data_IF_046035322361
#
_entry.id   IF_046035322361
#
_cell.length_a   1.000
_cell.length_b   1.000
_cell.length_c   1.000
_cell.angle_alpha   90.00
_cell.angle_beta   90.00
_cell.angle_gamma   90.00
#
_symmetry.space_group_name_H-M   'P 1'
#
loop_
_entity.id
_entity.type
_entity.pdbx_description
1 polymer ?
#
# COMPACT_ATOMS: atom_id res chain seq x y z
N UNK A 1 14.42 -2.51 -9.02
CA UNK A 1 14.56 -0.67 -9.37
C UNK A 1 16.02 -0.14 -8.65
N UNK A 2 16.52 0.34 -7.84
CA UNK A 2 17.06 0.43 -6.91
C UNK A 2 18.45 -0.34 -6.95
N UNK A 3 18.47 -1.61 -7.53
CA UNK A 3 19.24 -3.18 -7.69
C UNK A 3 19.99 -2.10 -8.78
N UNK A 4 19.07 -1.72 -9.71
CA UNK A 4 19.83 -1.59 -11.47
C UNK A 4 20.11 -0.04 -11.00
N UNK A 5 19.75 1.05 -10.40
CA UNK A 5 20.24 2.01 -10.17
C UNK A 5 21.67 1.54 -10.03
N UNK A 6 21.39 1.57 -8.90
CA UNK A 6 23.05 0.86 -7.94
C UNK A 6 24.06 0.25 -8.94
N UNK A 7 23.76 -0.50 -10.19
CA UNK A 7 24.53 -1.22 -11.02
C UNK A 7 24.82 -0.25 -11.92
N UNK A 8 24.22 0.46 -12.74
CA UNK A 8 24.32 0.82 -14.14
C UNK A 8 25.00 2.67 -13.56
N UNK A 9 24.42 3.25 -12.29
CA UNK A 9 24.50 4.81 -12.36
C UNK A 9 23.42 5.24 -13.12
N UNK A 10 22.22 4.68 -13.22
CA UNK A 10 21.13 5.29 -13.44
C UNK A 10 20.17 5.94 -12.18
N UNK A 11 19.65 7.25 -12.89
CA UNK A 11 18.93 8.10 -11.64
C UNK A 11 18.15 6.80 -10.81
N UNK A 12 18.14 6.91 -9.56
CA UNK A 12 17.41 6.29 -8.70
C UNK A 12 15.97 6.69 -8.87
N UNK A 13 15.21 5.76 -8.61
CA UNK A 13 13.29 6.28 -8.93
C UNK A 13 12.88 7.11 -7.61
N UNK A 14 11.69 7.72 -8.20
CA UNK A 14 10.96 8.62 -7.34
C UNK A 14 10.79 7.64 -6.01
N UNK A 15 10.50 7.34 -5.13
CA UNK A 15 9.71 6.43 -4.10
C UNK A 15 8.84 7.72 -3.65
N UNK A 16 7.48 7.40 -3.63
CA UNK A 16 6.45 7.84 -3.42
C UNK A 16 6.34 8.40 -2.11
N UNK A 17 6.25 9.21 -1.36
CA UNK A 17 5.95 9.61 0.18
C UNK A 17 4.56 10.01 0.70
N UNK A 18 4.25 10.06 1.82
CA UNK A 18 2.94 10.82 2.09
C UNK A 18 1.98 10.53 1.27
N UNK A 19 1.21 11.39 0.91
CA UNK A 19 0.02 11.74 0.04
C UNK A 19 -0.17 10.95 -1.09
N UNK A 20 1.23 11.14 -1.54
CA UNK A 20 1.52 10.06 -2.60
C UNK A 20 1.75 8.56 -2.98
N UNK A 21 1.61 8.31 -1.71
CA UNK A 21 2.33 6.92 -1.25
C UNK A 21 0.85 6.17 -1.39
N UNK A 22 -0.36 7.20 -0.07
CA UNK A 22 -1.42 6.87 -0.27
C UNK A 22 -2.23 6.81 -1.42
N UNK A 23 -1.93 7.89 -2.52
CA UNK A 23 -2.53 7.43 -3.44
C UNK A 23 -1.95 6.14 -4.82
N UNK A 24 -0.87 5.95 -4.46
CA UNK A 24 -0.49 4.96 -4.92
C UNK A 24 -1.10 3.59 -4.71
N UNK A 25 -1.18 3.22 -3.61
CA UNK A 25 -1.61 2.32 -2.78
C UNK A 25 -2.95 1.92 -3.25
N UNK A 26 -4.22 3.19 -2.99
CA UNK A 26 -5.09 3.11 -4.02
C UNK A 26 -5.82 3.00 -4.89
N UNK A 27 -5.05 3.53 -6.23
CA UNK A 27 -4.93 2.91 -7.25
C UNK A 27 -4.28 1.38 -7.34
N UNK A 28 -3.50 0.88 -6.93
CA UNK A 28 -3.31 -0.14 -6.87
C UNK A 28 -4.39 -1.31 -6.58
N UNK A 29 -4.84 -0.71 -5.40
CA UNK A 29 -6.39 -1.30 -4.37
C UNK A 29 -7.41 -1.78 -5.49
N UNK A 30 -7.72 -0.97 -6.27
CA UNK A 30 -8.69 -0.50 -7.28
C UNK A 30 -8.52 -1.43 -8.47
N UNK A 31 -6.83 -1.24 -9.03
CA UNK A 31 -6.71 -2.29 -9.88
C UNK A 31 -6.90 -3.94 -9.75
N UNK A 32 -6.33 -4.18 -8.01
CA UNK A 32 -6.94 -5.63 -7.64
C UNK A 32 -7.72 -5.98 -8.03
N UNK A 33 -9.32 -4.97 -7.52
CA UNK A 33 -10.22 -5.19 -7.40
C UNK A 33 -11.22 -5.22 -8.76
N UNK A 34 -10.98 -4.88 -9.84
CA UNK A 34 -11.21 -4.85 -11.17
C UNK A 34 -10.30 -5.86 -11.93
N UNK A 35 -9.33 -6.40 -11.57
CA UNK A 35 -8.58 -7.80 -12.10
C UNK A 35 -9.01 -9.02 -11.91
N UNK A 36 -9.19 -9.34 -10.55
CA UNK A 36 -9.64 -10.33 -10.07
C UNK A 36 -10.97 -10.41 -8.66
N UNK A 37 -12.04 -9.36 -9.38
CA UNK A 37 -13.17 -8.86 -8.41
C UNK A 37 -13.07 -9.49 -6.57
N UNK A 38 -14.08 -8.73 -6.54
CA UNK A 38 -13.91 -8.44 -5.05
C UNK A 38 -13.77 -9.70 -4.29
N UNK A 39 -14.14 -10.65 -4.60
CA UNK A 39 -13.89 -11.94 -3.44
C UNK A 39 -12.16 -12.39 -3.81
N UNK A 40 -11.71 -12.51 -4.58
CA UNK A 40 -10.42 -12.61 -4.38
C UNK A 40 -9.45 -11.70 -4.55
N UNK A 41 -10.00 -10.68 -5.33
CA UNK A 41 -8.77 -9.20 -5.03
C UNK A 41 -9.05 -9.15 -3.59
N UNK A 42 -9.87 -8.81 -2.73
CA UNK A 42 -9.69 -8.70 -1.72
C UNK A 42 -8.90 -9.71 -0.61
N UNK A 43 -8.61 -10.47 -0.98
CA UNK A 43 -8.12 -11.30 -0.47
C UNK A 43 -6.34 -11.19 -0.57
N UNK A 44 -5.79 -10.98 -1.79
CA UNK A 44 -4.83 -10.71 -2.62
C UNK A 44 -4.34 -9.07 -1.71
N UNK A 45 -5.59 -8.22 -1.79
CA UNK A 45 -5.40 -6.91 -1.77
C UNK A 45 -4.71 -7.06 -0.01
N UNK A 46 -4.89 -7.34 0.69
CA UNK A 46 -5.33 -7.60 2.23
C UNK A 46 -3.49 -8.08 2.32
N UNK A 47 -2.77 -8.81 1.64
CA UNK A 47 -1.43 -9.44 1.54
C UNK A 47 -0.28 -8.32 1.29
N UNK A 48 -0.91 -7.64 0.33
CA UNK A 48 -0.57 -6.16 -0.15
C UNK A 48 -0.04 -5.26 1.05
N UNK A 49 -1.68 -4.68 1.23
CA UNK A 49 -1.77 -3.81 2.27
C UNK A 49 -0.42 -4.02 3.94
N UNK A 50 -0.68 -5.46 4.33
CA UNK A 50 0.23 -5.71 5.04
C UNK A 50 1.72 -5.60 4.76
N UNK A 51 2.45 -5.27 3.47
CA UNK A 51 3.53 -5.02 3.79
C UNK A 51 3.30 -3.30 3.68
N UNK A 52 2.65 -2.57 2.61
CA UNK A 52 2.65 -0.92 2.92
C UNK A 52 1.92 -0.56 4.38
N UNK A 53 1.46 -0.77 5.64
CA UNK A 53 1.35 -0.67 6.60
C UNK A 53 2.58 -1.25 7.96
N UNK A 54 3.28 -1.92 7.23
CA UNK A 54 4.41 -2.32 8.02
C UNK A 54 5.44 -1.19 7.29
N UNK A 55 5.94 -0.43 6.50
CA UNK A 55 6.19 0.44 5.71
C UNK A 55 5.85 2.05 6.44
N UNK A 56 4.47 2.01 6.59
CA UNK A 56 4.19 3.09 6.89
C UNK A 56 4.08 3.05 8.25
N UNK A 57 4.30 2.44 9.16
CA UNK A 57 4.23 2.54 10.55
C UNK A 57 2.46 2.22 11.02
N UNK A 58 1.91 1.45 10.58
CA UNK A 58 0.37 1.89 11.15
C UNK A 58 0.29 1.24 12.37
N UNK A 59 -0.45 2.01 13.56
CA UNK A 59 -0.64 1.39 14.68
C UNK A 59 -1.53 0.28 14.60
N UNK A 60 -1.48 -0.77 15.86
CA UNK A 60 -2.04 -2.33 15.47
C UNK A 60 -3.88 -2.45 15.72
N UNK A 61 -4.38 -1.37 15.83
CA UNK A 61 -6.07 -1.32 16.36
C UNK A 61 -5.82 -1.05 14.58
N UNK A 62 -5.56 -0.04 13.87
CA UNK A 62 -5.86 0.58 12.60
C UNK A 62 -5.48 -0.80 11.75
N UNK A 63 -4.32 -1.43 11.90
CA UNK A 63 -3.81 -2.27 10.84
C UNK A 63 -5.19 -3.54 10.87
N UNK A 64 -5.39 -4.24 12.62
CA UNK A 64 -6.24 -4.87 12.73
C UNK A 64 -7.88 -4.39 11.72
N UNK A 65 -7.83 -3.34 11.64
CA UNK A 65 -9.33 -2.78 11.55
C UNK A 65 -9.38 -2.65 9.87
N UNK A 66 -8.28 -2.15 8.83
CA UNK A 66 -8.35 -2.52 7.81
C UNK A 66 -8.14 -3.65 7.11
N UNK A 67 -7.44 -4.75 7.68
CA UNK A 67 -7.26 -6.32 7.45
C UNK A 67 -8.38 -7.07 7.73
N UNK A 68 -9.04 -6.51 8.07
CA UNK A 68 -11.19 -7.33 8.85
C UNK A 68 -12.13 -6.43 7.89
N UNK A 69 -11.54 -5.31 7.53
CA UNK A 69 -12.31 -4.54 6.58
C UNK A 69 -13.40 -5.31 5.20
N UNK A 70 -14.51 -4.51 5.38
CA UNK A 70 -14.97 -5.36 3.68
C UNK A 70 -14.36 -4.56 2.85
N UNK A 71 -14.28 -5.78 1.66
CA UNK A 71 -13.67 -4.79 0.49
C UNK A 71 -13.72 -2.97 -0.02
N UNK A 72 -15.07 -3.05 0.20
CA UNK A 72 -15.94 -1.85 -0.29
C UNK A 72 -15.29 -0.60 1.03
N UNK A 73 -15.15 -0.54 2.11
CA UNK A 73 -14.55 0.00 3.46
C UNK A 73 -13.13 0.46 3.25
N UNK A 74 -12.00 -0.40 2.76
CA UNK A 74 -10.91 -0.15 2.31
C UNK A 74 -10.19 1.23 1.92
N UNK A 75 -10.78 1.72 0.81
CA UNK A 75 -10.26 3.31 -0.04
C UNK A 75 -10.56 4.07 1.22
N UNK A 76 -11.59 4.08 2.32
CA UNK A 76 -11.74 4.91 2.89
C UNK A 76 -11.11 5.21 4.14
N UNK A 77 -10.28 3.75 4.67
CA UNK A 77 -9.68 3.34 5.93
C UNK A 77 -7.80 3.73 4.59
N UNK A 78 -7.46 4.01 3.93
CA UNK A 78 -6.23 3.92 3.49
C UNK A 78 -5.76 5.03 3.67
N UNK A 79 -6.31 6.20 3.73
CA UNK A 79 -5.69 7.95 4.63
C UNK A 79 -5.60 7.70 5.92
N UNK A 80 -6.22 6.86 6.21
CA UNK A 80 -5.81 6.85 8.24
C UNK A 80 -4.67 5.91 8.19
N UNK A 81 -4.68 4.60 7.61
CA UNK A 81 -3.72 3.82 7.59
C UNK A 81 -2.19 4.04 7.14
N UNK A 82 -1.70 4.85 6.39
CA UNK A 82 -1.05 5.26 5.06
C UNK A 82 -0.05 6.84 5.65
N UNK A 83 -0.99 7.74 6.67
CA UNK A 83 -0.68 8.92 7.06
C UNK A 83 1.30 8.99 7.29
N UNK A 84 1.77 7.87 7.94
CA UNK A 84 3.25 7.94 8.09
C UNK A 84 4.22 7.97 7.01
N UNK A 85 5.08 9.15 7.27
CA UNK A 85 6.13 8.64 6.32
C UNK A 85 6.80 7.07 6.08
N UNK A 86 7.16 6.59 4.59
CA UNK A 86 7.51 5.27 4.79
C UNK A 86 8.29 5.46 5.50
N UNK A 87 9.07 4.42 6.78
CA UNK A 87 10.22 4.07 7.10
C UNK A 87 10.83 3.75 6.40
N UNK A 88 11.65 3.90 5.44
CA UNK A 88 13.18 3.25 4.69
C UNK A 88 14.06 2.56 5.76
N UNK A 89 13.20 1.38 5.32
CA UNK A 89 14.72 0.49 6.14
C UNK A 89 15.60 0.33 4.97
#
# INVERSE_FOLDING_TARGET
ARIIAALTGARAPEIPQGRAFTDMVGAHYEAMMGFYGAALGGRVARKHLGWYMEEAGTPAALRRELLTAAPERVPGLLPLALQGERCAA
#
